data_IF_736922517632
#
_entry.id   IF_736922517632
#
_cell.length_a   1.000
_cell.length_b   1.000
_cell.length_c   1.000
_cell.angle_alpha   90.00
_cell.angle_beta   90.00
_cell.angle_gamma   90.00
#
_symmetry.space_group_name_H-M   'P 1'
#
loop_
_entity.id
_entity.type
_entity.pdbx_description
1 polymer ?
#
# COMPACT_ATOMS: atom_id res chain seq x y z
N UNK A 1 8.35 -5.97 -16.47
CA UNK A 1 9.39 -5.50 -15.49
C UNK A 1 10.86 -5.80 -14.96
N UNK A 2 11.92 -5.82 -15.07
CA UNK A 2 12.44 -6.93 -14.43
C UNK A 2 13.03 -6.61 -12.67
N UNK A 3 12.50 -7.96 -12.17
CA UNK A 3 12.80 -7.40 -10.29
C UNK A 3 14.60 -7.39 -9.88
N UNK A 4 14.40 -6.80 -9.45
CA UNK A 4 16.08 -6.06 -9.44
C UNK A 4 16.83 -6.98 -7.98
N UNK A 5 15.92 -7.64 -7.48
CA UNK A 5 16.56 -8.43 -6.17
C UNK A 5 16.71 -10.37 -6.93
N UNK A 6 15.73 -11.03 -7.78
CA UNK A 6 16.39 -12.20 -8.22
C UNK A 6 16.19 -12.02 -9.77
N UNK A 7 15.89 -10.56 -10.57
CA UNK A 7 15.96 -11.18 -11.79
C UNK A 7 14.84 -11.86 -12.74
N UNK A 8 13.67 -11.95 -11.70
CA UNK A 8 12.58 -12.87 -12.56
C UNK A 8 11.64 -11.77 -12.66
N UNK A 9 10.17 -12.22 -13.43
CA UNK A 9 9.31 -11.48 -13.88
C UNK A 9 8.34 -10.42 -13.04
N UNK A 10 7.76 -9.52 -13.51
CA UNK A 10 7.11 -8.85 -12.33
C UNK A 10 6.33 -8.19 -12.90
N UNK A 11 4.99 -8.05 -12.28
CA UNK A 11 3.43 -8.09 -13.05
C UNK A 11 2.59 -7.18 -12.29
N UNK A 12 1.52 -6.17 -12.69
CA UNK A 12 0.21 -6.11 -11.72
C UNK A 12 -0.12 -6.56 -11.03
N UNK A 13 -0.01 -6.20 -9.42
CA UNK A 13 -0.66 -7.12 -8.38
C UNK A 13 -1.27 -5.70 -7.49
N UNK A 14 -1.93 -6.49 -6.47
CA UNK A 14 -2.28 -5.68 -4.98
C UNK A 14 -1.52 -6.50 -3.76
N UNK A 15 -1.43 -5.18 -3.41
CA UNK A 15 -0.41 -5.41 -1.76
C UNK A 15 -1.77 -5.31 -0.56
N UNK A 16 -1.07 -5.53 1.32
CA UNK A 16 -1.67 -4.87 2.18
C UNK A 16 -0.51 -4.17 2.42
N UNK A 17 -1.27 -2.59 2.32
CA UNK A 17 -0.18 -1.84 2.96
C UNK A 17 -0.42 -1.47 4.66
N UNK A 18 0.77 -1.59 5.56
CA UNK A 18 0.07 -1.58 6.92
C UNK A 18 1.89 -0.82 7.38
N UNK A 19 0.78 0.63 8.21
CA UNK A 19 2.04 1.35 9.01
C UNK A 19 0.85 1.93 10.32
N UNK A 20 1.83 2.34 11.04
CA UNK A 20 1.53 3.20 12.14
C UNK A 20 1.56 4.49 11.83
N UNK A 21 0.44 5.22 12.12
CA UNK A 21 0.49 6.78 11.98
C UNK A 21 -0.17 7.24 13.63
N UNK A 22 0.31 8.17 14.12
CA UNK A 22 -0.10 8.65 15.33
C UNK A 22 -0.92 7.79 16.20
N UNK A 23 -0.13 6.77 16.48
CA UNK A 23 -0.56 5.48 17.80
C UNK A 23 -1.91 5.11 17.08
N UNK A 24 -2.42 5.24 15.59
CA UNK A 24 -3.16 4.16 15.16
C UNK A 24 -2.83 3.69 14.23
N UNK A 25 -2.99 1.98 14.28
CA UNK A 25 -2.52 1.13 12.86
C UNK A 25 -3.37 1.14 12.32
N UNK A 26 -3.34 1.19 10.88
CA UNK A 26 -3.40 1.65 9.46
C UNK A 26 -3.31 0.42 8.50
N UNK A 27 -4.10 -0.58 8.43
CA UNK A 27 -4.08 -1.40 7.38
C UNK A 27 -4.97 -1.03 6.19
N UNK A 28 -4.45 -0.91 5.12
CA UNK A 28 -4.65 -0.33 3.18
C UNK A 28 -4.63 -1.68 2.83
N UNK A 29 -5.81 -2.06 2.35
CA UNK A 29 -5.83 -3.09 1.67
C UNK A 29 -6.19 -2.98 0.26
N UNK A 30 -5.87 -3.67 -1.14
CA UNK A 30 -5.82 -3.49 -2.06
C UNK A 30 -5.34 -2.34 -3.11
N UNK A 31 -3.86 -2.50 -2.20
CA UNK A 31 -3.03 -1.30 -3.26
C UNK A 31 -2.28 -1.74 -3.90
N UNK A 32 -2.72 -0.78 -5.35
CA UNK A 32 -1.93 -1.65 -6.47
C UNK A 32 -0.45 -1.13 -6.12
N UNK A 33 0.00 -2.59 -6.68
CA UNK A 33 1.88 -2.87 -6.81
C UNK A 33 1.81 -3.58 -7.91
N UNK A 34 3.58 -3.50 -8.25
CA UNK A 34 4.27 -4.35 -9.02
C UNK A 34 4.66 -5.30 -8.28
N UNK A 35 4.58 -6.51 -8.10
CA UNK A 35 4.90 -7.94 -7.60
C UNK A 35 5.75 -8.70 -8.75
N UNK A 36 6.83 -9.33 -7.83
CA UNK A 36 7.55 -10.26 -8.51
C UNK A 36 6.93 -11.46 -8.30
N UNK A 37 6.69 -12.22 -9.53
CA UNK A 37 6.22 -13.60 -9.37
C UNK A 37 7.03 -14.67 -8.98
N UNK A 38 8.12 -14.46 -8.88
CA UNK A 38 9.24 -15.32 -8.37
C UNK A 38 9.44 -15.40 -6.63
N UNK A 39 9.88 -14.15 -6.29
CA UNK A 39 10.21 -13.60 -5.08
C UNK A 39 9.65 -13.56 -4.31
N UNK A 40 8.06 -12.71 -4.79
CA UNK A 40 7.33 -12.11 -4.15
C UNK A 40 7.60 -10.09 -3.73
N UNK A 41 8.99 -9.60 -3.86
CA UNK A 41 9.04 -8.03 -3.84
C UNK A 41 7.90 -7.42 -4.48
N UNK A 42 7.40 -6.45 -3.74
CA UNK A 42 6.68 -5.74 -4.18
C UNK A 42 6.66 -3.95 -3.92
N UNK A 43 6.02 -3.69 -5.41
CA UNK A 43 7.23 -2.23 -5.89
C UNK A 43 5.85 -1.61 -5.46
N UNK A 44 5.98 -0.40 -4.70
CA UNK A 44 4.73 1.08 -5.11
C UNK A 44 5.33 2.16 -5.76
N UNK A 45 4.42 2.67 -6.81
CA UNK A 45 5.00 3.78 -7.36
C UNK A 45 4.26 4.89 -7.12
N UNK A 46 5.39 6.55 -7.29
CA UNK A 46 4.95 7.38 -6.48
C UNK A 46 3.77 7.94 -6.53
N UNK A 47 2.54 7.56 -7.82
CA UNK A 47 1.37 7.83 -8.13
C UNK A 47 0.93 7.18 -6.32
N UNK A 48 1.00 6.19 -6.46
CA UNK A 48 0.10 4.97 -5.23
C UNK A 48 0.50 5.52 -3.70
N UNK A 49 1.73 5.67 -3.40
CA UNK A 49 2.29 6.37 -2.28
C UNK A 49 1.77 7.73 -1.93
N UNK A 50 1.56 8.68 -3.09
CA UNK A 50 0.80 10.00 -3.06
C UNK A 50 -0.89 9.94 -2.27
N UNK A 51 -1.32 8.68 -3.09
CA UNK A 51 -2.84 8.77 -2.77
C UNK A 51 -2.81 7.99 -1.15
N UNK A 52 -2.18 6.75 -0.71
CA UNK A 52 -1.79 6.56 0.52
C UNK A 52 -1.73 7.75 1.22
N UNK A 53 -0.82 8.78 1.34
CA UNK A 53 -0.41 9.47 2.15
C UNK A 53 -2.03 10.45 2.06
N UNK A 54 -2.86 11.32 1.26
CA UNK A 54 -3.92 11.25 1.37
C UNK A 54 -4.77 10.87 1.76
N UNK A 55 -5.49 9.38 2.02
CA UNK A 55 -5.49 8.76 2.60
C UNK A 55 -5.34 8.90 4.01
N UNK A 56 -4.21 8.44 4.51
CA UNK A 56 -3.56 9.06 6.00
C UNK A 56 -4.05 10.30 6.57
N UNK A 57 -3.61 11.46 5.42
CA UNK A 57 -4.39 12.80 5.59
C UNK A 57 -5.83 12.98 6.89
N UNK A 58 -6.52 12.15 5.58
CA UNK A 58 -8.05 12.28 5.76
C UNK A 58 -8.04 11.63 7.26
N UNK A 59 -7.73 10.41 7.55
CA UNK A 59 -7.84 9.86 8.76
C UNK A 59 -7.67 9.76 10.07
N UNK A 60 -6.28 11.34 10.11
CA UNK A 60 -5.82 12.00 11.31
C UNK A 60 -7.06 12.50 11.52
N UNK A 61 -8.44 13.01 10.64
CA UNK A 61 -9.54 13.56 11.58
C UNK A 61 -10.44 12.79 12.43
N UNK A 62 -10.01 11.55 12.35
CA UNK A 62 -10.73 10.17 12.95
C UNK A 62 -9.96 9.74 13.20
N UNK A 63 -10.31 10.25 15.33
CA UNK A 63 -9.30 9.52 16.12
C UNK A 63 -9.99 7.75 16.38
N UNK A 64 -9.21 6.88 15.90
CA UNK A 64 -9.07 5.64 16.62
C UNK A 64 -7.94 5.06 16.60
N UNK A 65 -7.99 3.87 17.53
CA UNK A 65 -7.24 2.90 17.48
C UNK A 65 -6.35 2.36 16.49
N UNK A 66 -7.35 1.79 15.57
CA UNK A 66 -6.85 1.05 14.48
C UNK A 66 -8.29 1.07 13.61
N UNK A 67 -7.72 0.93 12.06
CA UNK A 67 -8.62 1.76 10.78
C UNK A 67 -8.24 0.31 9.92
N UNK A 68 -8.97 -0.39 9.69
CA UNK A 68 -8.91 -0.96 8.25
C UNK A 68 -9.68 -0.04 6.96
N UNK A 69 -9.30 -0.11 6.10
CA UNK A 69 -9.30 0.61 4.71
C UNK A 69 -9.24 0.05 3.53
N UNK A 70 -10.09 0.25 2.63
CA UNK A 70 -9.79 -0.22 1.01
C UNK A 70 -9.60 0.48 0.34
N UNK A 71 -8.29 0.48 -0.57
CA UNK A 71 -7.38 1.34 -1.40
C UNK A 71 -8.48 1.97 -2.07
N UNK A 72 -9.66 1.33 -2.86
CA UNK A 72 -10.03 1.68 -3.91
C UNK A 72 -11.79 2.72 -3.41
N UNK A 73 -12.07 2.07 -2.44
CA UNK A 73 -13.22 3.06 -1.75
C UNK A 73 -12.48 3.97 -0.63
N UNK A 74 -11.46 4.46 -0.04
CA UNK A 74 -11.15 5.42 0.56
C UNK A 74 -10.74 6.91 -0.44
N UNK A 75 -10.97 6.96 -2.10
CA UNK A 75 -10.95 8.42 -2.79
C UNK A 75 -11.89 8.78 -2.04
#
# INVERSE_FOLDING_TARGET
MMCFTCKGNVEESTTTYMTEYNNCYIIIKNVPCKKCTQCGEEYLNGVTLKKIETILEKLKTMLTEFAVVDYNKAA
#
